data_IF_328939163550
#
_entry.id   IF_328939163550
#
_cell.length_a   1.000
_cell.length_b   1.000
_cell.length_c   1.000
_cell.angle_alpha   90.00
_cell.angle_beta   90.00
_cell.angle_gamma   90.00
#
_symmetry.space_group_name_H-M   'P 1'
#
loop_
_entity.id
_entity.type
_entity.pdbx_description
1 polymer ?
#
# COMPACT_ATOMS: atom_id res chain seq x y z
N UNK A 1 -6.32 26.64 -50.52
CA UNK A 1 -7.54 26.85 -49.41
C UNK A 1 -7.46 24.95 -49.08
N UNK A 2 -6.86 24.76 -47.56
CA UNK A 2 -7.35 23.34 -47.19
C UNK A 2 -6.78 21.62 -47.87
N UNK A 3 -6.22 22.01 -46.66
CA UNK A 3 -5.11 20.28 -46.38
C UNK A 3 -5.94 19.06 -46.81
N UNK A 4 -5.72 17.88 -46.74
CA UNK A 4 -6.08 17.00 -46.24
C UNK A 4 -4.70 15.62 -46.61
N UNK A 5 -4.19 15.33 -45.06
CA UNK A 5 -3.28 14.23 -45.63
C UNK A 5 -3.84 13.03 -45.18
N UNK A 6 -4.27 11.97 -46.33
CA UNK A 6 -4.64 10.42 -46.37
C UNK A 6 -3.55 9.60 -45.92
N UNK A 7 -3.50 9.17 -44.67
CA UNK A 7 -2.78 8.54 -43.54
C UNK A 7 -3.19 7.38 -43.56
N UNK A 8 -1.73 6.71 -44.40
CA UNK A 8 -2.29 5.07 -44.14
C UNK A 8 -2.81 4.54 -43.49
N UNK A 9 -3.61 3.36 -43.55
CA UNK A 9 -4.41 2.97 -42.76
C UNK A 9 -3.79 1.70 -42.31
N UNK A 10 -3.53 2.06 -41.13
CA UNK A 10 -2.58 0.96 -40.35
C UNK A 10 -3.48 -0.26 -39.92
N UNK A 11 -3.51 -1.79 -40.40
CA UNK A 11 -4.51 -2.66 -39.82
C UNK A 11 -4.60 -2.51 -38.77
N UNK A 12 -5.71 -2.45 -38.03
CA UNK A 12 -5.86 -3.12 -36.47
C UNK A 12 -5.79 -4.11 -36.01
N UNK A 13 -4.25 -4.36 -35.60
CA UNK A 13 -4.19 -5.54 -35.44
C UNK A 13 -5.05 -5.78 -33.88
N UNK A 14 -6.21 -6.51 -33.98
CA UNK A 14 -6.79 -7.26 -32.85
C UNK A 14 -5.79 -8.63 -32.40
N UNK A 15 -4.92 -8.30 -31.03
CA UNK A 15 -3.97 -9.16 -30.49
C UNK A 15 -5.04 -10.18 -30.44
N UNK A 16 -5.05 -11.28 -30.96
CA UNK A 16 -5.42 -12.59 -30.80
C UNK A 16 -5.48 -13.20 -29.56
N UNK A 17 -6.33 -13.03 -28.80
CA UNK A 17 -5.91 -13.49 -27.45
C UNK A 17 -5.51 -14.94 -27.42
N UNK A 18 -4.26 -14.50 -27.26
CA UNK A 18 -3.47 -16.23 -27.22
C UNK A 18 -3.92 -17.17 -25.53
N UNK A 19 -4.57 -17.50 -25.70
CA UNK A 19 -4.86 -18.45 -24.87
C UNK A 19 -3.16 -18.56 -23.95
N UNK A 20 -2.57 -17.63 -23.24
CA UNK A 20 -1.34 -18.08 -22.63
C UNK A 20 -1.44 -19.35 -22.05
N UNK A 21 -0.55 -20.46 -22.39
CA UNK A 21 -0.28 -21.39 -21.85
C UNK A 21 -0.73 -21.53 -19.89
N UNK A 22 -1.47 -22.10 -19.76
CA UNK A 22 -2.05 -21.69 -18.17
C UNK A 22 -0.27 -22.32 -17.78
N UNK A 23 -0.38 -20.92 -16.72
CA UNK A 23 0.73 -21.11 -15.98
C UNK A 23 0.97 -21.59 -14.89
N UNK A 24 1.12 -23.23 -15.17
CA UNK A 24 1.09 -24.35 -14.32
C UNK A 24 2.16 -23.96 -13.14
N UNK A 25 3.08 -23.05 -12.88
CA UNK A 25 3.56 -22.10 -12.22
C UNK A 25 2.91 -21.87 -10.75
N UNK A 26 1.99 -20.96 -10.91
CA UNK A 26 1.18 -20.27 -9.76
C UNK A 26 0.41 -21.51 -9.43
N UNK A 27 0.72 -22.50 -8.71
CA UNK A 27 -0.13 -23.34 -8.09
C UNK A 27 -0.83 -22.18 -6.85
N UNK A 28 -2.48 -22.97 -6.87
CA UNK A 28 -3.52 -22.24 -6.00
C UNK A 28 -2.40 -22.76 -4.38
N UNK A 29 -1.95 -23.36 -3.99
CA UNK A 29 -1.52 -23.43 -2.55
C UNK A 29 -0.34 -22.65 -2.82
N UNK A 30 0.68 -22.24 -3.35
CA UNK A 30 1.46 -21.40 -3.51
C UNK A 30 0.82 -19.83 -3.28
N UNK A 31 0.02 -19.31 -4.21
CA UNK A 31 -1.03 -18.22 -3.85
C UNK A 31 -1.16 -18.11 -2.69
N UNK A 32 -1.78 -18.88 -2.05
CA UNK A 32 -2.57 -18.88 -0.67
C UNK A 32 -1.33 -18.70 0.35
N UNK A 33 -0.31 -19.45 0.34
CA UNK A 33 0.72 -19.03 1.09
C UNK A 33 1.30 -17.66 0.91
N UNK A 34 1.43 -16.93 -0.19
CA UNK A 34 1.87 -15.30 -0.62
C UNK A 34 0.92 -15.00 -0.17
N UNK A 35 -0.32 -15.04 -0.37
CA UNK A 35 -1.39 -13.93 0.22
C UNK A 35 -1.46 -13.86 2.19
N UNK A 36 -1.40 -15.61 2.91
CA UNK A 36 -1.72 -15.46 3.73
C UNK A 36 0.13 -14.32 4.78
N UNK A 37 1.28 -14.91 3.77
CA UNK A 37 2.56 -13.91 4.59
C UNK A 37 1.93 -12.75 4.73
N UNK A 38 2.04 -12.04 3.31
CA UNK A 38 1.37 -10.62 3.21
C UNK A 38 0.26 -10.24 3.98
N UNK A 39 -0.57 -10.65 4.93
CA UNK A 39 -1.59 -10.71 5.59
C UNK A 39 -0.95 -10.52 6.71
N UNK A 40 -0.54 -11.52 7.12
CA UNK A 40 0.29 -11.83 8.50
C UNK A 40 1.42 -10.37 8.90
N UNK A 41 2.79 -10.10 7.68
CA UNK A 41 3.52 -8.76 7.64
C UNK A 41 3.59 -8.43 6.54
N UNK A 42 2.53 -6.83 6.36
CA UNK A 42 2.76 -5.99 5.02
C UNK A 42 4.10 -5.84 4.36
N UNK A 43 5.26 -5.71 5.89
CA UNK A 43 6.44 -5.76 4.93
C UNK A 43 7.68 -6.38 4.54
N UNK A 44 6.60 -7.70 4.28
CA UNK A 44 7.68 -8.85 3.67
C UNK A 44 8.40 -8.39 2.86
N UNK A 45 9.71 -9.18 2.33
CA UNK A 45 10.36 -8.80 0.99
C UNK A 45 10.42 -10.33 0.21
N UNK A 46 10.47 -9.74 -0.68
CA UNK A 46 11.06 -10.40 -1.77
C UNK A 46 11.86 -11.56 -1.29
N UNK A 47 13.10 -11.45 -0.55
CA UNK A 47 14.18 -13.01 -0.19
C UNK A 47 13.03 -13.44 0.97
N UNK A 48 12.18 -13.04 1.60
CA UNK A 48 11.40 -13.79 2.50
C UNK A 48 10.87 -14.66 2.21
N UNK A 49 10.27 -14.30 1.13
CA UNK A 49 9.08 -15.01 0.11
C UNK A 49 9.81 -16.22 -0.63
N UNK A 50 10.80 -15.28 -0.90
CA UNK A 50 11.87 -16.77 -2.06
C UNK A 50 12.19 -17.88 -1.13
N UNK A 51 12.89 -17.78 0.42
CA UNK A 51 13.37 -18.28 1.30
C UNK A 51 12.28 -19.16 1.63
N UNK A 52 11.22 -19.21 2.14
CA UNK A 52 9.92 -19.84 2.19
C UNK A 52 9.32 -20.68 1.26
N UNK A 53 9.00 -20.34 -0.02
CA UNK A 53 8.66 -21.05 -1.16
C UNK A 53 9.78 -21.57 -2.04
N UNK A 54 10.53 -20.89 -1.97
CA UNK A 54 11.92 -21.62 -3.26
C UNK A 54 11.28 -21.00 -4.78
N UNK A 55 10.62 -20.21 -4.66
CA UNK A 55 10.24 -19.83 -6.40
C UNK A 55 11.73 -18.55 -6.74
N UNK A 56 11.29 -18.67 -7.95
CA UNK A 56 12.38 -17.96 -8.58
C UNK A 56 11.07 -16.45 -8.71
N UNK A 57 12.09 -15.15 -8.52
CA UNK A 57 11.26 -13.77 -8.56
C UNK A 57 10.43 -13.28 -9.34
N UNK A 58 10.49 -13.61 -10.50
CA UNK A 58 9.61 -13.68 -11.81
C UNK A 58 8.24 -13.51 -11.12
N UNK A 59 8.14 -15.88 -10.68
CA UNK A 59 7.02 -16.04 -10.32
C UNK A 59 6.46 -15.38 -9.47
N UNK A 60 7.06 -14.75 -8.14
CA UNK A 60 6.70 -14.36 -6.64
C UNK A 60 6.14 -12.57 -7.53
N UNK A 61 7.06 -12.11 -8.60
CA UNK A 61 6.39 -10.88 -9.20
C UNK A 61 5.24 -10.91 -9.85
N UNK A 62 4.70 -11.87 -10.37
CA UNK A 62 3.90 -12.64 -11.27
C UNK A 62 2.15 -13.03 -10.35
N UNK A 63 2.77 -13.44 -9.15
CA UNK A 63 1.88 -13.64 -8.27
C UNK A 63 1.53 -12.31 -7.33
N UNK A 64 1.89 -11.58 -6.99
CA UNK A 64 2.32 -10.59 -6.32
C UNK A 64 1.26 -9.31 -6.97
N UNK A 65 1.47 -9.04 -8.45
CA UNK A 65 1.30 -8.08 -9.44
C UNK A 65 0.03 -8.30 -10.05
N UNK A 66 0.02 -9.38 -10.56
CA UNK A 66 -1.29 -10.19 -11.55
C UNK A 66 -2.41 -10.77 -10.96
N UNK A 67 -1.93 -11.42 -9.63
CA UNK A 67 -2.98 -12.29 -8.95
C UNK A 67 -3.75 -11.58 -7.64
N UNK A 68 -2.33 -11.31 -7.20
CA UNK A 68 -3.02 -10.19 -5.86
C UNK A 68 -3.48 -8.36 -5.82
N UNK A 69 -2.48 -7.97 -6.83
CA UNK A 69 -2.85 -6.97 -6.83
C UNK A 69 -2.29 -5.94 -6.71
N UNK A 70 -1.05 -6.59 -5.67
CA UNK A 70 -0.47 -5.75 -4.65
C UNK A 70 0.47 -4.43 -5.01
N UNK A 71 0.53 -3.58 -4.20
CA UNK A 71 1.49 -2.75 -4.53
C UNK A 71 2.20 -2.44 -3.27
N UNK A 72 3.65 -1.64 -3.58
CA UNK A 72 4.74 -1.57 -2.97
C UNK A 72 4.53 -0.06 -2.61
N UNK A 73 4.60 0.13 -0.83
CA UNK A 73 3.99 1.50 -0.38
C UNK A 73 5.20 2.03 0.02
N UNK A 74 5.31 2.84 0.14
CA UNK A 74 6.61 3.56 1.27
C UNK A 74 5.85 4.12 2.78
N UNK A 75 6.47 3.33 3.66
CA UNK A 75 5.85 3.81 4.72
C UNK A 75 6.02 5.10 5.12
N UNK A 76 5.71 5.50 5.86
CA UNK A 76 5.50 7.58 6.56
C UNK A 76 6.28 7.35 7.32
N UNK A 77 7.34 7.99 7.34
CA UNK A 77 8.07 8.68 8.17
C UNK A 77 7.53 9.14 9.74
N UNK A 78 7.76 8.56 10.56
CA UNK A 78 7.36 8.81 12.19
C UNK A 78 8.35 9.59 13.10
N UNK A 79 8.09 10.72 13.62
CA UNK A 79 9.34 11.62 13.93
C UNK A 79 9.93 10.94 15.49
N UNK A 80 8.99 10.49 16.03
CA UNK A 80 9.33 9.80 17.43
C UNK A 80 8.55 8.72 17.78
N UNK A 81 9.48 7.69 18.20
CA UNK A 81 8.36 6.50 18.64
C UNK A 81 7.95 6.57 20.14
N UNK A 82 6.25 7.37 20.75
CA UNK A 82 5.82 7.46 21.77
C UNK A 82 5.97 6.02 22.18
N UNK A 83 6.26 6.85 23.82
CA UNK A 83 5.92 5.55 24.89
C UNK A 83 3.89 5.03 24.56
N UNK A 84 3.60 4.46 25.53
CA UNK A 84 2.41 3.95 25.65
C UNK A 84 1.70 4.77 26.35
N UNK A 85 2.03 5.28 27.43
CA UNK A 85 1.35 6.75 28.48
C UNK A 85 1.52 7.79 27.40
N UNK A 86 2.01 8.01 26.89
CA UNK A 86 2.22 9.48 25.68
C UNK A 86 0.93 8.86 24.70
N UNK A 87 0.79 7.98 24.09
CA UNK A 87 -0.21 7.63 23.36
C UNK A 87 -1.60 7.83 24.11
N UNK A 88 -1.86 7.17 25.22
CA UNK A 88 -2.90 7.08 25.89
C UNK A 88 -3.27 8.77 26.41
N UNK A 89 -2.34 9.69 26.68
CA UNK A 89 -2.53 11.06 27.05
C UNK A 89 -3.10 11.76 25.51
N UNK A 90 -2.71 11.43 24.94
CA UNK A 90 -2.92 11.88 23.25
C UNK A 90 -4.86 11.63 22.97
N UNK A 91 -5.01 10.06 22.74
CA UNK A 91 -6.07 9.91 22.90
C UNK A 91 -7.22 10.20 23.54
N UNK A 92 -6.54 10.08 24.99
CA UNK A 92 -7.55 11.05 25.96
C UNK A 92 -7.89 12.40 25.60
N UNK A 93 -6.99 13.73 25.23
CA UNK A 93 -6.99 14.73 25.17
C UNK A 93 -8.05 14.78 23.98
N UNK A 94 -7.28 14.04 22.70
CA UNK A 94 -7.83 14.59 21.38
C UNK A 94 -9.74 14.07 21.55
N UNK A 95 -10.31 13.29 22.41
CA UNK A 95 -11.34 12.65 22.93
C UNK A 95 -12.28 13.67 23.92
N UNK A 96 -11.04 14.29 24.52
CA UNK A 96 -11.81 15.30 25.06
C UNK A 96 -11.97 16.97 24.53
N UNK A 97 -10.86 17.45 23.74
CA UNK A 97 -11.15 18.84 23.25
C UNK A 97 -12.00 19.19 22.40
N UNK A 98 -13.03 18.25 22.02
CA UNK A 98 -13.90 18.81 20.98
C UNK A 98 -15.19 19.34 21.81
N UNK A 99 -15.27 18.49 23.03
CA UNK A 99 -16.38 18.84 24.30
C UNK A 99 -15.92 20.28 25.10
N UNK A 100 -14.59 20.64 25.14
CA UNK A 100 -13.86 21.42 26.01
C UNK A 100 -14.17 22.98 25.00
N UNK A 101 -13.55 22.47 23.93
CA UNK A 101 -13.92 23.43 22.67
C UNK A 101 -15.19 24.21 22.12
N UNK A 102 -16.56 23.47 22.34
CA UNK A 102 -17.68 23.98 22.42
C UNK A 102 -18.62 24.61 23.42
N UNK A 103 -18.01 24.24 24.75
CA UNK A 103 -17.86 24.88 26.23
C UNK A 103 -17.76 26.13 26.09
N UNK A 104 -16.48 26.57 25.76
CA UNK A 104 -15.95 28.09 25.59
C UNK A 104 -14.96 28.55 24.72
N UNK A 105 -15.47 29.14 23.67
CA UNK A 105 -13.82 29.83 23.09
C UNK A 105 -12.76 30.63 23.76
N UNK A 106 -11.92 29.79 24.63
CA UNK A 106 -10.24 30.42 24.94
C UNK A 106 -9.63 30.49 23.92
N UNK A 107 -8.93 31.45 23.60
CA UNK A 107 -7.50 31.28 22.76
C UNK A 107 -6.14 30.58 23.23
N UNK A 108 -6.32 30.65 24.52
CA UNK A 108 -5.59 29.75 25.22
C UNK A 108 -5.40 27.56 24.58
N UNK A 109 -6.28 27.35 24.52
CA UNK A 109 -6.50 25.83 23.94
C UNK A 109 -5.34 25.66 22.35
N UNK A 110 -4.95 26.86 21.86
CA UNK A 110 -3.75 27.20 20.90
C UNK A 110 -2.41 27.15 21.71
N UNK A 111 -2.52 27.31 22.26
CA UNK A 111 -0.42 27.36 22.97
C UNK A 111 -0.36 25.91 23.20
N UNK A 112 -1.00 25.15 23.81
CA UNK A 112 -0.69 23.98 24.05
C UNK A 112 -0.09 22.64 23.40
N UNK A 113 -0.18 23.04 21.73
CA UNK A 113 0.05 22.29 20.48
C UNK A 113 1.78 22.34 20.31
N UNK A 114 2.51 22.59 21.24
CA UNK A 114 4.06 22.88 20.96
C UNK A 114 4.65 22.45 22.41
N UNK A 115 4.75 21.59 22.70
CA UNK A 115 5.34 20.85 24.40
C UNK A 115 6.16 19.53 24.71
N UNK A 116 6.54 19.31 23.14
CA UNK A 116 7.23 18.34 24.04
C UNK A 116 9.01 18.79 23.53
N UNK A 117 9.00 19.00 24.70
CA UNK A 117 10.76 19.68 25.02
C UNK A 117 11.39 17.79 25.35
N UNK A 118 12.44 18.41 24.33
CA UNK A 118 13.79 17.09 24.41
C UNK A 118 14.76 17.04 25.85
#
# INVERSE_FOLDING_TARGET
>A
MQNSRDCHDVPFIFNEFRDDRPSTAVNNKNFDIVACVIETDRHVTYHEIRASLGMDTSQIHAILHKHLGTKKLHSRWIPHNSTEAQKTGRVTWCNAMPTTFKEGASNSVRDTVKGDKI
#
